data_IF_385195367857
#
_entry.id   IF_385195367857
#
_cell.length_a   1.000
_cell.length_b   1.000
_cell.length_c   1.000
_cell.angle_alpha   90.00
_cell.angle_beta   90.00
_cell.angle_gamma   90.00
#
_symmetry.space_group_name_H-M   'P 1'
#
loop_
_entity.id
_entity.type
_entity.pdbx_description
1 polymer ?
#
# COMPACT_ATOMS: atom_id res chain seq x y z
N UNK A 1 40.40 -26.25 3.99
CA UNK A 1 40.31 -24.69 4.84
C UNK A 1 39.08 -24.13 4.19
N UNK A 2 38.57 -23.14 4.88
CA UNK A 2 37.33 -22.57 4.51
C UNK A 2 35.50 -22.78 5.14
N UNK A 3 35.25 -22.47 5.93
CA UNK A 3 33.91 -22.32 6.78
C UNK A 3 33.01 -21.27 6.23
N UNK A 4 32.15 -21.64 5.63
CA UNK A 4 30.76 -20.58 5.72
C UNK A 4 29.72 -21.27 6.63
N UNK A 5 29.04 -20.99 7.98
CA UNK A 5 28.70 -20.21 8.77
C UNK A 5 26.78 -20.02 8.10
N UNK A 6 25.92 -20.61 9.20
CA UNK A 6 24.95 -19.63 10.03
C UNK A 6 23.92 -19.15 9.36
N UNK A 7 23.35 -19.09 8.29
CA UNK A 7 22.38 -18.05 7.81
C UNK A 7 21.46 -19.11 7.08
N UNK A 8 21.01 -19.93 6.92
CA UNK A 8 20.48 -20.91 5.88
C UNK A 8 18.58 -21.40 6.70
N UNK A 9 18.99 -21.54 8.03
CA UNK A 9 17.64 -22.09 8.56
C UNK A 9 16.69 -21.30 9.30
N UNK A 10 17.16 -19.69 10.02
CA UNK A 10 16.85 -18.53 10.48
C UNK A 10 16.04 -17.74 9.32
N UNK A 11 16.70 -17.75 8.09
CA UNK A 11 16.16 -16.52 7.21
C UNK A 11 14.58 -17.29 6.14
N UNK A 12 14.93 -18.56 6.13
CA UNK A 12 13.27 -19.12 5.25
C UNK A 12 12.34 -19.32 6.43
N UNK A 13 12.41 -18.71 7.87
CA UNK A 13 11.45 -18.79 8.57
C UNK A 13 11.01 -17.17 8.74
N UNK A 14 11.97 -16.67 8.32
CA UNK A 14 11.46 -14.90 8.15
C UNK A 14 10.83 -14.59 7.16
N UNK A 15 11.40 -15.53 5.98
CA UNK A 15 10.55 -15.09 4.46
C UNK A 15 9.58 -16.64 3.82
N UNK A 16 9.51 -17.50 4.63
CA UNK A 16 7.97 -18.43 4.49
C UNK A 16 7.03 -18.00 3.87
N UNK A 17 6.85 -16.38 4.40
CA UNK A 17 5.33 -15.94 4.12
C UNK A 17 5.91 -14.64 2.93
N UNK A 18 6.75 -14.65 2.37
CA UNK A 18 6.94 -13.46 1.12
C UNK A 18 6.51 -14.34 -0.18
N UNK A 19 5.51 -13.78 -0.38
CA UNK A 19 5.41 -14.66 -1.94
C UNK A 19 6.24 -14.49 -2.93
N UNK A 20 6.96 -15.60 -3.43
CA UNK A 20 7.51 -15.27 -4.57
C UNK A 20 6.59 -14.99 -5.51
N UNK A 21 6.42 -14.12 -6.20
CA UNK A 21 5.58 -13.04 -7.40
C UNK A 21 6.17 -13.62 -8.60
N UNK A 22 6.22 -14.92 -8.95
CA UNK A 22 5.88 -15.35 -9.99
C UNK A 22 4.72 -14.53 -11.05
N UNK A 23 4.59 -13.93 -11.70
CA UNK A 23 4.20 -13.29 -12.95
C UNK A 23 2.70 -14.28 -13.67
N UNK A 24 1.72 -14.15 -13.00
CA UNK A 24 0.33 -14.31 -13.80
C UNK A 24 -0.54 -13.57 -12.95
N UNK A 25 -1.46 -13.40 -13.44
CA UNK A 25 -2.79 -12.13 -13.16
C UNK A 25 -4.36 -13.10 -11.87
N UNK A 26 -4.44 -12.75 -11.24
CA UNK A 26 -5.49 -12.89 -10.72
C UNK A 26 -5.62 -13.95 -9.38
N UNK A 27 -4.34 -14.37 -8.52
CA UNK A 27 -4.42 -15.12 -7.59
C UNK A 27 -4.69 -13.91 -6.55
N UNK A 28 -5.54 -13.75 -6.12
CA UNK A 28 -6.43 -13.04 -4.51
C UNK A 28 -5.35 -13.77 -3.46
N UNK A 29 -4.68 -12.81 -2.50
CA UNK A 29 -3.96 -13.66 -1.24
C UNK A 29 -5.11 -13.52 -0.47
N UNK A 30 -5.79 -15.38 -0.28
CA UNK A 30 -6.76 -14.89 0.68
C UNK A 30 -6.37 -15.11 2.10
N UNK A 31 -5.72 -13.96 2.96
CA UNK A 31 -6.05 -13.94 4.02
C UNK A 31 -7.71 -13.62 4.55
N UNK A 32 -8.31 -13.66 5.07
CA UNK A 32 -10.00 -13.74 5.36
C UNK A 32 -10.11 -12.65 5.84
N UNK A 33 -10.02 -11.67 6.06
CA UNK A 33 -10.00 -9.93 6.15
C UNK A 33 -8.70 -9.33 5.85
N UNK A 34 -7.71 -9.24 4.94
CA UNK A 34 -6.96 -8.69 4.06
C UNK A 34 -6.87 -9.14 2.30
N UNK A 35 -7.77 -8.45 1.97
CA UNK A 35 -7.76 -8.04 0.33
C UNK A 35 -7.30 -7.17 -0.32
N UNK A 36 -6.01 -7.62 -1.36
CA UNK A 36 -5.52 -5.85 -1.97
C UNK A 36 -7.04 -5.98 -3.20
N UNK A 37 -7.36 -4.38 -3.34
CA UNK A 37 -8.21 -4.41 -4.42
C UNK A 37 -8.19 -3.20 -5.30
N UNK A 38 -8.35 -3.04 -6.47
CA UNK A 38 -8.27 -1.45 -7.18
C UNK A 38 -9.68 -1.40 -7.40
N UNK A 39 -9.22 -0.21 -6.46
CA UNK A 39 -10.63 0.99 -6.23
C UNK A 39 -10.27 2.37 -6.67
N UNK A 40 -11.57 2.86 -7.72
CA UNK A 40 -11.16 3.84 -8.48
C UNK A 40 -11.09 5.04 -6.73
N UNK A 41 -10.04 5.42 -7.39
CA UNK A 41 -9.70 7.45 -6.30
C UNK A 41 -11.01 7.92 -5.63
N UNK A 42 -12.28 8.24 -6.85
CA UNK A 42 -13.20 8.92 -6.69
C UNK A 42 -14.03 8.72 -5.34
N UNK A 43 -14.14 6.55 -5.24
CA UNK A 43 -14.86 6.27 -4.45
C UNK A 43 -14.29 6.01 -3.21
N UNK A 44 -13.08 6.81 -2.66
CA UNK A 44 -12.00 6.89 -1.61
C UNK A 44 -12.13 8.23 -0.96
N UNK A 45 -12.91 8.25 0.30
CA UNK A 45 -13.38 9.33 1.23
C UNK A 45 -12.18 9.68 2.11
N UNK A 46 -11.63 10.53 2.79
CA UNK A 46 -11.07 10.70 3.89
C UNK A 46 -11.52 10.87 5.21
N UNK A 47 -10.49 9.76 6.51
CA UNK A 47 -11.39 9.81 7.60
C UNK A 47 -11.50 11.38 8.33
N UNK A 48 -12.57 11.72 8.60
CA UNK A 48 -13.84 12.68 9.20
C UNK A 48 -12.71 12.73 10.87
N UNK A 49 -12.17 12.06 11.09
CA UNK A 49 -11.88 11.72 12.60
C UNK A 49 -9.90 12.07 11.86
N UNK A 50 -9.32 12.21 11.62
CA UNK A 50 -8.16 12.23 11.55
C UNK A 50 -7.20 12.96 12.14
N UNK A 51 -6.06 12.85 13.24
CA UNK A 51 -5.63 13.76 14.02
C UNK A 51 -4.54 14.18 13.45
N UNK A 52 -4.12 13.80 12.54
CA UNK A 52 -3.30 14.57 11.71
C UNK A 52 -3.94 15.60 10.68
N UNK A 53 -4.17 17.10 11.09
CA UNK A 53 -4.74 18.07 10.52
C UNK A 53 -3.73 19.11 9.41
N UNK A 54 -2.35 19.20 9.28
CA UNK A 54 -1.63 19.79 9.03
C UNK A 54 -0.85 18.67 7.89
N UNK A 55 -0.60 19.26 6.81
CA UNK A 55 -0.13 18.61 5.74
C UNK A 55 0.38 19.38 5.18
N UNK A 56 2.17 19.03 5.08
CA UNK A 56 3.29 19.76 3.94
C UNK A 56 3.20 19.55 2.22
N UNK A 57 2.18 20.10 1.67
CA UNK A 57 1.91 20.44 0.50
C UNK A 57 3.35 19.76 -0.50
N UNK A 58 4.51 20.34 -0.18
CA UNK A 58 5.48 20.24 -0.52
C UNK A 58 5.79 18.63 -0.47
N UNK A 59 6.37 18.01 0.86
CA UNK A 59 6.11 16.99 0.64
C UNK A 59 4.86 15.91 -0.34
N UNK A 60 3.73 16.46 -0.19
CA UNK A 60 3.15 15.64 -0.41
C UNK A 60 3.32 15.80 -2.42
N UNK A 61 3.51 16.86 -2.93
CA UNK A 61 4.19 16.90 -4.34
C UNK A 61 5.20 15.75 -4.38
N UNK A 62 6.37 15.93 -3.93
CA UNK A 62 7.76 14.65 -4.06
C UNK A 62 6.49 13.29 -4.26
N UNK A 63 5.98 13.21 -2.94
CA UNK A 63 5.55 11.93 -3.13
C UNK A 63 4.70 11.64 -4.53
N UNK A 64 3.62 12.85 -4.93
CA UNK A 64 3.08 12.47 -5.75
C UNK A 64 4.18 12.08 -6.97
N UNK A 65 5.00 12.88 -7.26
CA UNK A 65 5.69 12.42 -8.61
C UNK A 65 6.80 11.07 -8.27
N UNK A 66 7.16 10.79 -7.16
CA UNK A 66 7.73 9.27 -6.71
C UNK A 66 6.07 8.51 -6.81
N UNK A 67 4.93 8.43 -6.70
CA UNK A 67 3.64 8.04 -7.24
C UNK A 67 4.23 7.83 -8.75
N UNK A 68 3.76 9.06 -9.47
CA UNK A 68 3.95 8.78 -11.20
C UNK A 68 4.67 7.63 -11.92
N UNK A 69 5.94 7.62 -10.83
CA UNK A 69 7.33 7.34 -11.32
C UNK A 69 6.94 5.69 -10.90
N UNK A 70 6.42 5.50 -9.90
CA UNK A 70 7.05 3.90 -9.87
C UNK A 70 5.33 3.08 -9.22
N UNK A 71 4.45 4.15 -9.34
CA UNK A 71 3.24 3.67 -8.68
C UNK A 71 3.21 3.53 -7.42
N UNK A 72 1.89 3.36 -7.12
CA UNK A 72 1.32 2.90 -5.20
C UNK A 72 2.27 1.89 -4.56
N UNK A 73 3.18 1.84 -4.49
CA UNK A 73 4.07 0.72 -3.82
C UNK A 73 3.13 0.28 -2.93
N UNK A 74 3.11 0.81 -2.08
CA UNK A 74 2.04 0.57 -0.58
C UNK A 74 0.40 0.81 -0.70
N UNK A 75 -0.64 -0.28 -0.59
CA UNK A 75 -1.82 0.23 -0.65
C UNK A 75 -2.02 0.94 0.51
N UNK A 76 -3.62 1.69 0.07
CA UNK A 76 -4.20 3.04 1.42
C UNK A 76 -4.86 1.63 2.06
N UNK A 77 -5.58 1.85 2.74
CA UNK A 77 -6.18 0.99 3.98
C UNK A 77 -7.32 1.16 4.11
N UNK A 78 -8.49 0.99 3.58
CA UNK A 78 -9.80 1.77 3.70
C UNK A 78 -10.77 0.41 4.40
N UNK A 79 -11.78 1.21 4.65
CA UNK A 79 -12.84 -0.14 5.09
C UNK A 79 -14.33 0.54 4.10
N UNK A 80 -14.72 -0.97 3.84
CA UNK A 80 -16.06 -0.74 2.84
C UNK A 80 -17.00 0.63 4.11
N UNK A 81 -18.00 1.53 3.54
CA UNK A 81 -19.04 1.79 3.57
C UNK A 81 -19.93 1.95 3.12
N UNK A 82 -21.52 2.34 2.95
CA UNK A 82 -22.31 1.85 2.38
C UNK A 82 -22.11 2.01 0.54
N UNK A 83 -21.80 3.59 0.58
CA UNK A 83 -21.46 3.45 -1.08
C UNK A 83 -20.09 3.90 -1.71
N UNK A 84 -19.18 4.06 -0.19
CA UNK A 84 -17.59 4.30 -0.60
C UNK A 84 -16.78 3.57 0.46
N UNK A 85 -15.28 4.25 0.66
CA UNK A 85 -14.50 3.59 1.04
C UNK A 85 -14.03 5.03 1.82
N UNK A 86 -13.80 4.31 3.44
CA UNK A 86 -13.43 5.34 4.02
C UNK A 86 -11.80 4.71 4.64
N UNK A 87 -11.04 6.10 4.43
CA UNK A 87 -9.80 5.59 4.44
C UNK A 87 -9.53 5.44 6.19
N UNK A 88 -8.71 4.36 6.27
CA UNK A 88 -8.01 3.97 7.56
C UNK A 88 -7.01 4.42 7.83
N UNK A 89 -5.77 3.65 7.02
CA UNK A 89 -4.45 4.65 6.69
C UNK A 89 -3.76 5.20 5.21
N UNK A 90 -2.97 5.58 5.19
CA UNK A 90 -2.70 6.05 3.88
C UNK A 90 -2.86 7.65 3.34
N UNK A 91 -3.86 8.55 4.01
CA UNK A 91 -4.26 9.56 3.79
C UNK A 91 -3.18 10.33 2.60
N UNK A 92 -1.94 10.34 3.49
CA UNK A 92 -0.75 11.13 2.68
C UNK A 92 -0.27 10.24 1.46
N UNK A 93 -0.75 9.03 0.82
CA UNK A 93 -0.89 8.59 -0.19
C UNK A 93 -1.93 8.76 -0.97
N UNK A 94 -2.93 8.83 -0.39
CA UNK A 94 -4.24 9.06 -1.31
C UNK A 94 -4.37 10.28 -1.90
N UNK A 95 -4.06 11.35 -1.03
CA UNK A 95 -3.83 12.77 -1.51
C UNK A 95 -2.37 13.00 -2.80
N UNK A 96 -1.62 12.06 -2.76
CA UNK A 96 -0.27 12.29 -3.76
C UNK A 96 -0.54 11.64 -5.23
N UNK A 97 -1.92 10.72 -4.74
CA UNK A 97 -2.53 10.02 -5.57
C UNK A 97 -3.78 10.95 -6.07
N UNK A 98 -4.45 11.41 -5.81
CA UNK A 98 -5.31 12.49 -6.24
C UNK A 98 -4.57 13.69 -7.30
N UNK A 99 -3.27 14.38 -6.17
CA UNK A 99 -2.41 15.35 -6.66
C UNK A 99 -1.76 14.76 -8.20
N UNK A 100 -1.35 13.16 -7.98
CA UNK A 100 -0.51 12.79 -9.29
C UNK A 100 -1.41 12.43 -10.38
N UNK A 101 -2.77 12.57 -10.12
CA UNK A 101 -3.93 12.44 -11.48
C UNK A 101 -4.07 10.54 -11.44
N UNK A 102 -3.24 9.87 -10.75
CA UNK A 102 -3.22 8.06 -10.93
C UNK A 102 -4.55 7.64 -10.10
N UNK A 103 -5.76 6.75 -10.95
CA UNK A 103 -6.99 6.49 -10.43
C UNK A 103 -7.78 6.51 -11.53
#
# INVERSE_FOLDING_TARGET
MNKKTGLGKGLNALFADAPIIEKDEEDILQSDNESIQKIKLINIEPNRNQPRRIFDEESIGELAESIKRYGLIQPIVVTKKDDYYQIIAGERRWRASKKARIG
#
